data_IF_546802430449
#
_entry.id   IF_546802430449
#
_cell.length_a   1.000
_cell.length_b   1.000
_cell.length_c   1.000
_cell.angle_alpha   90.00
_cell.angle_beta   90.00
_cell.angle_gamma   90.00
#
_symmetry.space_group_name_H-M   'P 1'
#
loop_
_entity.id
_entity.type
_entity.pdbx_description
1 polymer ?
#
# COMPACT_ATOMS: atom_id res chain seq x y z
N UNK A 1 -7.77 6.85 10.79
CA UNK A 1 -8.21 6.65 9.37
C UNK A 1 -7.59 5.00 8.88
N UNK A 2 -7.88 5.33 7.66
CA UNK A 2 -7.10 3.67 7.08
C UNK A 2 -6.88 4.14 6.03
N UNK A 3 -5.57 4.00 5.68
CA UNK A 3 -4.35 3.74 4.64
C UNK A 3 -4.56 2.10 4.22
N UNK A 4 -5.05 1.97 2.80
CA UNK A 4 -5.23 0.85 2.19
C UNK A 4 -4.04 0.53 0.86
N UNK A 5 -2.92 -0.26 0.66
CA UNK A 5 -2.78 -0.50 -0.57
C UNK A 5 -3.81 -0.48 -1.82
N UNK A 6 -3.57 -0.81 -3.16
CA UNK A 6 -3.83 -1.32 -4.43
C UNK A 6 -3.52 -2.95 -4.78
N UNK A 7 -2.32 -2.96 -5.16
CA UNK A 7 -1.41 -3.72 -5.94
C UNK A 7 -1.67 -4.75 -4.69
N UNK A 8 -1.63 -6.26 -5.10
CA UNK A 8 -1.79 -7.48 -4.07
C UNK A 8 -2.98 -7.30 -2.62
N UNK A 9 -3.59 -6.11 -2.43
CA UNK A 9 -4.49 -6.27 -1.47
C UNK A 9 -5.89 -5.94 -1.97
N UNK A 10 -6.18 -4.84 -3.08
CA UNK A 10 -7.59 -4.89 -3.55
C UNK A 10 -7.68 -5.29 -5.09
N UNK A 11 -6.50 -5.41 -5.48
CA UNK A 11 -6.13 -5.36 -6.91
C UNK A 11 -5.30 -6.41 -7.58
N UNK A 12 -5.17 -7.23 -7.93
CA UNK A 12 -3.67 -7.77 -8.98
C UNK A 12 -4.06 -7.96 -10.66
N UNK A 13 -2.68 -7.66 -11.22
CA UNK A 13 -2.85 -6.92 -12.79
C UNK A 13 -1.87 -8.56 -12.85
N UNK A 14 -2.30 -9.28 -13.90
CA UNK A 14 -1.48 -10.42 -14.57
C UNK A 14 -0.24 -10.28 -14.76
N UNK A 15 0.34 -10.07 -13.81
CA UNK A 15 2.19 -9.82 -14.27
C UNK A 15 2.74 -9.02 -15.09
N UNK A 16 2.32 -7.81 -15.23
CA UNK A 16 2.98 -6.59 -16.48
C UNK A 16 2.06 -5.45 -15.99
N UNK A 17 2.27 -4.42 -16.52
CA UNK A 17 1.17 -3.30 -16.49
C UNK A 17 -0.05 -3.28 -17.58
N UNK A 18 -1.09 -3.48 -17.53
CA UNK A 18 -1.58 -3.48 -18.32
C UNK A 18 -1.71 -2.28 -19.41
N UNK A 19 -1.45 -3.07 -20.44
CA UNK A 19 -1.31 -2.58 -21.71
C UNK A 19 -2.30 -1.58 -22.35
N UNK A 20 -1.85 -0.27 -22.92
CA UNK A 20 -3.25 0.82 -22.97
C UNK A 20 -4.10 0.08 -24.07
N UNK A 21 -5.31 0.22 -23.23
CA UNK A 21 -6.32 -1.01 -24.21
C UNK A 21 -6.64 -2.00 -23.97
N UNK A 22 -5.79 -2.88 -22.80
CA UNK A 22 -6.05 -4.16 -22.32
C UNK A 22 -7.44 -3.86 -21.20
N UNK A 23 -8.33 -4.98 -21.59
CA UNK A 23 -9.58 -4.63 -20.20
C UNK A 23 -8.77 -5.11 -19.15
N UNK A 24 -8.80 -3.99 -17.96
CA UNK A 24 -8.95 -3.72 -16.75
C UNK A 24 -9.69 -5.24 -16.02
N UNK A 25 -10.32 -5.84 -16.54
CA UNK A 25 -11.85 -6.44 -15.18
C UNK A 25 -11.45 -8.11 -15.56
N UNK A 26 -9.87 -8.77 -15.56
CA UNK A 26 -9.74 -9.86 -15.30
C UNK A 26 -9.51 -10.54 -13.89
N UNK A 27 -9.36 -10.01 -12.91
CA UNK A 27 -8.90 -10.48 -11.59
C UNK A 27 -9.39 -9.83 -10.54
N UNK A 28 -11.00 -9.73 -10.21
CA UNK A 28 -11.76 -8.86 -9.17
C UNK A 28 -12.69 -9.91 -8.61
N UNK A 29 -12.61 -10.11 -7.66
CA UNK A 29 -13.67 -10.70 -6.51
C UNK A 29 -14.74 -9.43 -6.06
N UNK A 30 -15.62 -9.51 -6.71
CA UNK A 30 -16.51 -8.31 -5.46
C UNK A 30 -16.25 -8.83 -4.17
N UNK A 31 -16.02 -7.64 -3.10
CA UNK A 31 -16.15 -7.72 -2.01
C UNK A 31 -17.43 -6.53 -1.48
N UNK A 32 -18.54 -6.53 -1.67
CA UNK A 32 -19.67 -5.59 -1.30
C UNK A 32 -19.99 -5.69 0.50
N UNK A 33 -19.75 -6.32 1.06
CA UNK A 33 -19.89 -6.25 2.64
C UNK A 33 -18.90 -4.96 3.56
N UNK A 34 -17.43 -4.65 3.40
CA UNK A 34 -16.44 -4.75 4.25
C UNK A 34 -16.44 -3.08 4.55
N UNK A 35 -16.91 -2.86 3.04
CA UNK A 35 -16.16 -0.97 3.11
C UNK A 35 -17.29 -0.08 3.14
N UNK A 36 -18.73 -0.48 2.79
CA UNK A 36 -19.84 -0.13 3.35
C UNK A 36 -19.91 0.03 5.13
N UNK A 37 -19.63 -0.51 5.43
CA UNK A 37 -20.25 -0.45 7.27
C UNK A 37 -18.61 0.03 7.68
N UNK A 38 -17.61 0.43 7.14
CA UNK A 38 -16.60 1.59 7.04
C UNK A 38 -16.92 2.49 7.06
N UNK A 39 -17.46 2.92 5.99
CA UNK A 39 -17.97 4.17 4.72
C UNK A 39 -19.35 4.74 6.44
N UNK A 40 -19.82 4.26 6.59
CA UNK A 40 -21.29 3.95 7.41
C UNK A 40 -20.84 4.03 9.16
N UNK A 41 -19.64 4.37 9.29
CA UNK A 41 -18.68 4.24 10.83
C UNK A 41 -17.83 5.97 10.21
N UNK A 42 -18.31 6.53 9.61
CA UNK A 42 -17.84 7.81 8.97
C UNK A 42 -16.10 7.94 9.02
N UNK A 43 -15.17 6.83 8.83
CA UNK A 43 -14.05 6.37 9.27
C UNK A 43 -13.49 6.88 7.86
N UNK A 44 -12.69 7.57 7.50
CA UNK A 44 -11.80 8.37 6.27
C UNK A 44 -11.16 6.92 5.69
N UNK A 45 -11.25 6.82 4.39
CA UNK A 45 -10.29 5.85 3.56
C UNK A 45 -9.62 5.84 2.75
N UNK A 46 -8.43 6.00 2.44
CA UNK A 46 -7.44 6.59 1.63
C UNK A 46 -6.74 5.66 0.73
N UNK A 47 -6.20 5.12 -0.65
CA UNK A 47 -5.56 4.58 -1.38
C UNK A 47 -4.08 4.88 -1.25
N UNK A 48 -3.31 4.48 -1.07
CA UNK A 48 -1.51 5.10 -1.00
C UNK A 48 -0.72 4.11 -1.55
N UNK A 49 -0.74 3.84 -3.23
CA UNK A 49 -0.23 3.11 -4.05
C UNK A 49 1.22 3.84 -4.50
N UNK A 50 1.91 2.38 -5.34
CA UNK A 50 2.92 2.26 -5.70
C UNK A 50 2.55 2.97 -7.50
N UNK A 51 1.12 3.21 -7.72
CA UNK A 51 0.49 3.06 -9.22
C UNK A 51 0.58 4.54 -9.79
N UNK A 52 0.52 5.43 -10.44
CA UNK A 52 -0.16 6.81 -10.68
C UNK A 52 -1.72 6.45 -10.45
N UNK A 53 -2.01 7.96 -9.67
CA UNK A 53 -3.38 7.69 -9.16
C UNK A 53 -4.47 7.69 -10.49
N UNK A 54 -4.24 8.73 -11.70
CA UNK A 54 -5.22 8.29 -12.55
C UNK A 54 -5.16 6.56 -13.08
N UNK A 55 -4.22 5.84 -13.18
CA UNK A 55 -4.22 4.15 -13.02
C UNK A 55 -5.26 3.78 -12.43
N UNK A 56 -4.18 4.07 -10.67
CA UNK A 56 -5.41 3.88 -9.68
C UNK A 56 -6.69 3.82 -9.75
N UNK A 57 -7.53 5.05 -10.17
CA UNK A 57 -8.65 5.62 -10.58
C UNK A 57 -9.31 4.36 -11.51
N UNK A 58 -9.02 4.53 -12.57
CA UNK A 58 -9.20 3.31 -13.59
C UNK A 58 -9.51 1.64 -12.75
N UNK A 59 -8.47 1.15 -12.25
CA UNK A 59 -8.80 0.04 -11.56
C UNK A 59 -9.94 0.16 -10.44
N UNK A 60 -9.79 0.93 -9.70
CA UNK A 60 -11.01 0.93 -8.66
C UNK A 60 -12.58 0.90 -9.35
N UNK A 61 -12.48 2.15 -10.54
CA UNK A 61 -13.74 2.05 -10.96
C UNK A 61 -13.71 0.98 -11.94
N UNK A 62 -12.99 -0.03 -12.65
CA UNK A 62 -13.46 -0.97 -12.96
C UNK A 62 -13.89 -2.24 -12.21
N UNK A 63 -13.67 -1.81 -10.15
CA UNK A 63 -14.17 -2.42 -9.24
C UNK A 63 -15.20 -2.61 -8.56
N UNK A 64 -15.71 -1.57 -8.91
CA UNK A 64 -16.84 -0.68 -8.52
C UNK A 64 -16.47 -0.09 -6.85
N UNK A 65 -14.83 -0.03 -6.55
CA UNK A 65 -14.72 0.51 -5.33
C UNK A 65 -13.89 2.03 -5.15
N UNK A 66 -14.17 2.60 -6.12
CA UNK A 66 -13.70 4.45 -6.43
C UNK A 66 -14.21 4.95 -5.05
N UNK A 67 -15.81 4.73 -5.24
CA UNK A 67 -16.59 5.61 -4.41
C UNK A 67 -16.14 5.70 -3.25
N UNK A 68 -16.11 4.10 -2.27
CA UNK A 68 -15.38 3.90 -1.08
C UNK A 68 -14.13 4.73 -0.83
N UNK A 69 -13.12 5.21 -1.24
CA UNK A 69 -12.04 5.91 -0.95
C UNK A 69 -12.61 7.71 -1.15
N UNK A 70 -12.20 8.35 -0.05
CA UNK A 70 -11.81 9.85 -0.04
C UNK A 70 -10.93 10.32 -0.53
N UNK A 71 -9.88 9.84 -0.82
CA UNK A 71 -8.45 9.91 -1.79
C UNK A 71 -7.87 9.16 -2.11
N UNK A 72 -6.87 9.03 -3.50
CA UNK A 72 -6.29 8.17 -4.04
C UNK A 72 -5.14 8.71 -4.41
N UNK A 73 -3.94 8.52 -3.60
CA UNK A 73 -2.59 8.76 -3.52
C UNK A 73 -1.79 7.83 -4.39
N UNK A 74 -1.15 8.73 -5.38
CA UNK A 74 -0.42 7.81 -6.08
C UNK A 74 1.08 8.05 -6.25
N UNK A 75 2.19 7.37 -7.15
CA UNK A 75 3.30 7.78 -7.39
C UNK A 75 3.66 9.03 -8.07
N UNK A 76 2.99 9.41 -8.69
CA UNK A 76 3.11 11.22 -9.35
C UNK A 76 3.09 12.20 -7.86
N UNK A 77 2.50 12.16 -6.93
CA UNK A 77 2.31 12.85 -5.95
C UNK A 77 3.50 12.15 -4.93
N UNK A 78 3.70 10.89 -4.79
CA UNK A 78 4.90 10.39 -3.52
C UNK A 78 6.51 10.89 -4.29
N UNK A 79 6.06 11.09 -5.31
CA UNK A 79 7.55 10.97 -6.20
C UNK A 79 8.25 12.17 -5.30
N UNK A 80 7.93 13.49 -5.36
CA UNK A 80 9.01 14.07 -5.18
C UNK A 80 9.39 14.26 -3.51
N UNK A 81 8.28 14.34 -2.46
CA UNK A 81 8.47 13.91 -1.49
C UNK A 81 9.45 12.70 -1.19
N UNK A 82 9.07 11.38 -1.64
CA UNK A 82 10.63 10.50 -1.67
C UNK A 82 11.66 11.10 -2.18
N UNK A 83 11.90 11.70 -3.27
CA UNK A 83 12.76 12.20 -3.61
C UNK A 83 13.73 13.17 -3.00
N UNK A 84 12.86 14.35 -1.85
CA UNK A 84 13.89 14.81 -1.21
C UNK A 84 13.46 14.83 0.13
N UNK A 85 12.87 13.57 0.94
CA UNK A 85 13.69 12.67 1.96
C UNK A 85 15.24 11.90 1.24
N UNK A 86 15.51 11.25 0.33
CA UNK A 86 16.23 10.82 0.23
C UNK A 86 17.70 11.41 -0.35
N UNK A 87 17.27 12.61 -0.72
CA UNK A 87 18.02 13.62 -1.14
C UNK A 87 18.90 14.26 0.34
N UNK A 88 17.80 14.35 1.39
CA UNK A 88 18.29 14.95 2.66
C UNK A 88 19.21 13.74 3.47
N UNK A 89 19.27 12.81 3.05
CA UNK A 89 19.82 11.69 3.46
C UNK A 89 21.49 11.24 2.42
N UNK A 90 21.43 12.22 1.45
CA UNK A 90 22.67 11.89 0.70
C UNK A 90 22.39 10.83 0.12
N UNK A 91 21.41 10.12 -0.46
CA UNK A 91 20.74 8.97 -1.43
C UNK A 91 20.27 9.37 -2.56
N UNK A 92 20.29 8.50 -3.36
CA UNK A 92 18.73 8.11 -4.38
C UNK A 92 17.85 7.67 -4.11
N UNK A 93 16.46 8.19 -4.11
CA UNK A 93 15.67 7.26 -3.85
C UNK A 93 16.22 5.25 -4.96
N UNK A 94 15.46 4.63 -4.36
CA UNK A 94 15.63 3.28 -5.14
C UNK A 94 13.86 2.84 -5.60
N UNK A 95 12.82 2.95 -4.78
CA UNK A 95 11.37 3.07 -4.48
C UNK A 95 10.47 4.33 -3.92
N UNK A 96 9.55 4.67 -4.83
CA UNK A 96 8.45 5.18 -3.67
C UNK A 96 8.47 5.01 -2.77
N UNK A 97 8.79 6.03 -1.54
CA UNK A 97 8.20 5.35 0.06
C UNK A 97 6.93 6.26 0.15
N UNK A 98 6.20 5.33 0.34
CA UNK A 98 4.56 5.22 0.97
C UNK A 98 4.60 6.38 2.08
N UNK A 99 5.21 6.09 2.84
CA UNK A 99 5.58 6.80 4.61
C UNK A 99 5.31 8.29 4.04
N UNK A 100 6.18 8.38 3.02
CA UNK A 100 5.74 10.47 2.77
C UNK A 100 4.48 10.54 2.15
N UNK A 101 3.29 9.84 2.83
CA UNK A 101 1.75 10.50 2.01
C UNK A 101 1.66 11.44 3.10
N UNK A 102 2.26 11.51 3.84
CA UNK A 102 1.63 12.81 4.96
C UNK A 102 1.85 14.41 4.72
N UNK A 103 2.86 14.42 3.51
CA UNK A 103 2.92 15.71 3.02
C UNK A 103 2.00 15.98 1.34
N UNK A 104 1.37 14.95 1.25
CA UNK A 104 0.16 15.37 0.04
C UNK A 104 -0.89 15.02 0.99
N UNK A 105 -0.86 14.79 2.35
CA UNK A 105 -2.34 14.01 2.76
C UNK A 105 -2.49 14.80 4.00
N UNK A 106 -3.46 15.53 4.72
CA UNK A 106 -3.18 15.77 6.22
C UNK A 106 -3.48 14.83 6.90
N UNK A 107 -3.43 14.61 7.89
CA UNK A 107 -3.80 13.75 9.54
C UNK A 107 -4.22 15.11 10.12
N UNK A 108 -5.21 14.62 11.06
CA UNK A 108 -5.77 15.47 12.05
C UNK A 108 -4.47 14.63 13.40
N UNK A 109 -4.14 15.54 14.32
CA UNK A 109 -3.31 15.50 15.57
C UNK A 109 -4.28 14.63 16.43
N UNK A 110 -3.25 13.18 16.72
CA UNK A 110 -3.88 12.43 17.50
C UNK A 110 -5.02 11.13 17.10
N UNK A 111 -5.22 11.49 15.54
CA UNK A 111 -5.81 10.54 14.65
C UNK A 111 -5.14 9.14 14.49
N UNK A 112 -5.51 7.96 15.19
CA UNK A 112 -4.58 7.18 14.67
C UNK A 112 -4.95 6.93 12.94
N UNK A 113 -3.56 6.30 12.53
CA UNK A 113 -3.46 5.74 11.28
C UNK A 113 -3.18 4.34 11.07
N UNK A 114 -4.10 3.49 10.22
CA UNK A 114 -3.38 2.31 9.98
C UNK A 114 -3.41 2.28 8.38
N UNK A 115 -2.39 1.05 8.53
CA UNK A 115 -2.29 0.83 7.08
C UNK A 115 -2.30 -0.51 6.56
N UNK A 116 -3.57 -1.11 5.41
CA UNK A 116 -3.58 -2.49 4.89
C UNK A 116 -2.41 -2.89 3.67
N UNK A 117 -1.69 -3.47 3.80
CA UNK A 117 -0.32 -3.80 2.86
C UNK A 117 0.16 -5.21 2.67
N UNK A 118 0.36 -5.53 1.59
CA UNK A 118 1.16 -6.74 1.67
C UNK A 118 2.39 -6.79 1.38
N UNK A 119 2.91 -6.08 1.41
CA UNK A 119 4.48 -5.71 1.27
C UNK A 119 5.01 -5.32 3.17
N UNK A 120 5.76 -6.20 3.47
CA UNK A 120 6.14 -5.98 4.80
C UNK A 120 7.13 -5.10 4.70
N UNK A 121 7.89 -4.76 3.74
CA UNK A 121 8.80 -3.87 3.65
C UNK A 121 8.32 -2.16 3.64
N UNK A 122 6.97 -1.98 2.61
CA UNK A 122 6.46 -0.49 3.17
C UNK A 122 6.07 -0.37 4.85
N UNK A 123 5.46 -1.19 5.21
CA UNK A 123 4.60 -1.38 6.29
C UNK A 123 5.94 -1.09 7.19
N UNK A 124 6.72 -1.39 7.62
CA UNK A 124 8.03 -1.30 8.21
C UNK A 124 8.68 -0.05 8.21
N UNK A 125 8.95 0.15 7.01
CA UNK A 125 9.73 1.86 6.66
C UNK A 125 8.55 2.76 7.22
N UNK A 126 6.98 2.88 6.95
CA UNK A 126 6.44 3.62 7.32
C UNK A 126 5.94 3.67 8.60
N UNK A 127 6.02 2.46 9.54
CA UNK A 127 6.18 2.65 11.12
C UNK A 127 7.65 3.14 12.17
N UNK A 128 8.61 2.61 10.77
CA UNK A 128 10.05 3.51 11.61
C UNK A 128 9.50 4.35 11.02
N UNK A 129 9.44 5.28 10.47
CA UNK A 129 9.41 6.95 10.04
C UNK A 129 8.68 7.41 10.57
N UNK A 130 7.56 6.35 11.24
CA UNK A 130 5.95 7.32 12.44
C UNK A 130 5.04 7.54 11.31
N UNK A 131 5.53 7.15 10.19
CA UNK A 131 3.82 7.98 9.80
C UNK A 131 2.61 6.67 9.77
N UNK A 132 2.48 5.77 10.34
CA UNK A 132 1.41 4.99 10.43
C UNK A 132 1.74 4.68 12.37
N UNK A 133 0.26 4.54 12.76
CA UNK A 133 0.46 4.01 14.29
C UNK A 133 0.68 2.47 14.26
N UNK A 134 -0.36 2.28 13.17
CA UNK A 134 -0.42 0.92 12.76
C UNK A 134 -0.27 -0.11 11.73
N UNK A 135 0.19 -1.22 11.13
CA UNK A 135 0.65 -1.50 10.10
C UNK A 135 -0.22 -2.83 10.27
N UNK A 136 -1.44 -3.40 9.26
CA UNK A 136 -2.02 -4.80 9.05
C UNK A 136 -1.39 -5.28 7.86
N UNK A 137 -0.23 -6.38 7.79
CA UNK A 137 0.16 -6.84 6.78
C UNK A 137 -0.71 -8.29 6.28
N UNK A 138 -0.90 -8.50 5.37
CA UNK A 138 -1.80 -9.35 4.43
C UNK A 138 -1.27 -9.96 3.55
N UNK A 139 -1.51 -11.52 3.21
CA UNK A 139 -1.06 -12.28 2.27
C UNK A 139 -1.31 -11.00 0.64
N UNK A 140 -0.23 -11.55 -0.15
CA UNK A 140 -0.62 -11.15 -1.26
C UNK A 140 -1.24 -11.74 -2.05
N UNK A 141 -3.19 -10.72 -2.81
CA UNK A 141 -3.46 -12.03 -3.78
C UNK A 141 -2.69 -12.59 -4.66
N UNK A 142 -3.03 -13.69 -4.84
CA UNK A 142 -2.53 -14.07 -6.00
C UNK A 142 -3.11 -14.74 -7.23
N UNK A 143 -2.81 -14.60 -8.20
CA UNK A 143 -3.93 -15.64 -9.26
C UNK A 143 -3.12 -16.22 -10.56
N UNK A 144 -3.61 -17.08 -10.96
CA UNK A 144 -3.30 -18.07 -11.96
C UNK A 144 -4.39 -18.22 -13.31
N UNK A 145 -4.04 -17.96 -14.54
CA UNK A 145 -5.28 -18.24 -15.53
C UNK A 145 -6.11 -17.50 -15.25
N UNK A 146 -6.49 -15.99 -14.82
CA UNK A 146 -7.11 -15.29 -14.35
C UNK A 146 -8.15 -16.05 -13.02
N UNK A 147 -7.84 -16.46 -12.59
CA UNK A 147 -8.57 -17.40 -11.16
C UNK A 147 -8.00 -16.59 -10.05
N UNK A 148 -8.59 -16.53 -8.73
CA UNK A 148 -8.03 -16.10 -7.72
C UNK A 148 -7.05 -17.70 -6.89
N UNK A 149 -5.79 -17.89 -6.64
CA UNK A 149 -5.11 -18.66 -6.15
C UNK A 149 -5.31 -18.52 -4.44
N UNK A 150 -4.24 -17.27 -4.09
CA UNK A 150 -4.29 -17.10 -2.78
C UNK A 150 -4.97 -15.46 -2.27
N UNK A 151 -5.46 -15.98 -1.28
CA UNK A 151 -6.09 -14.33 -0.84
C UNK A 151 -5.99 -14.50 0.83
N UNK A 152 -7.33 -13.27 1.20
CA UNK A 152 -7.05 -13.14 2.46
C UNK A 152 -8.51 -12.77 2.67
N UNK A 153 -8.75 -12.76 4.19
CA UNK A 153 -10.05 -12.05 4.51
C UNK A 153 -9.99 -10.46 4.69
N UNK A 154 -10.55 -9.92 3.47
CA UNK A 154 -10.67 -8.76 3.27
C UNK A 154 -11.74 -7.80 4.31
N UNK A 155 -12.59 -8.60 5.15
CA UNK A 155 -13.82 -7.81 5.35
C UNK A 155 -12.88 -8.08 7.29
N UNK A 156 -12.23 -8.89 7.68
CA UNK A 156 -11.58 -9.41 8.59
C UNK A 156 -10.47 -8.00 8.52
N UNK A 157 -9.78 -8.35 7.97
CA UNK A 157 -8.81 -6.66 7.74
C UNK A 157 -9.55 -5.60 7.70
N UNK A 158 -10.37 -5.37 7.51
CA UNK A 158 -11.06 -4.07 7.44
C UNK A 158 -11.80 -3.79 8.75
N UNK A 159 -12.37 -4.85 9.31
CA UNK A 159 -12.76 -5.23 11.01
C UNK A 159 -11.86 -4.35 11.68
N UNK A 160 -10.41 -5.10 11.91
CA UNK A 160 -9.78 -4.99 12.76
C UNK A 160 -9.05 -3.64 12.32
N UNK A 161 -9.16 -3.29 11.11
CA UNK A 161 -8.38 -1.49 10.63
C UNK A 161 -9.72 -0.29 11.31
N UNK A 162 -11.09 -0.82 11.53
CA UNK A 162 -11.69 -0.19 12.06
C UNK A 162 -11.42 -0.18 13.53
N UNK A 163 -11.96 -1.41 14.21
CA UNK A 163 -11.30 -0.99 15.76
C UNK A 163 -9.70 -0.53 16.18
N UNK A 164 -9.16 -0.50 15.32
CA UNK A 164 -7.38 0.22 15.22
C UNK A 164 -7.23 1.52 15.21
N UNK A 165 -8.97 2.28 14.33
CA UNK A 165 -9.48 3.28 14.79
C UNK A 165 -9.86 3.97 15.76
N UNK A 166 -9.79 3.49 16.31
CA UNK A 166 -10.77 4.35 17.61
C UNK A 166 -9.35 4.84 18.67
N UNK A 167 -9.43 6.00 18.94
CA UNK A 167 -8.88 6.77 20.09
C UNK A 167 -8.94 6.05 21.07
N UNK A 168 -9.52 5.47 21.74
CA UNK A 168 -9.90 5.11 22.97
C UNK A 168 -9.45 3.45 22.95
N UNK A 169 -9.28 2.78 22.46
CA UNK A 169 -8.60 1.13 22.34
C UNK A 169 -6.94 1.70 22.64
N UNK A 170 -7.14 0.78 24.00
CA UNK A 170 -5.69 0.08 24.51
C UNK A 170 -5.59 -1.02 23.47
N UNK A 171 -4.41 -0.79 22.53
CA UNK A 171 -3.72 -1.73 21.83
C UNK A 171 -2.98 -3.32 22.63
N UNK A 172 -2.93 -2.72 23.47
CA UNK A 172 -2.66 -3.85 24.43
C UNK A 172 -3.81 -5.32 24.80
N UNK A 173 -5.10 -4.46 24.39
CA UNK A 173 -6.64 -5.27 24.98
C UNK A 173 -6.42 -6.65 23.36
N UNK A 174 -5.88 -5.74 22.48
CA UNK A 174 -6.09 -6.57 20.95
C UNK A 174 -5.44 -7.89 20.95
N UNK A 175 -4.40 -7.83 21.99
CA UNK A 175 -3.27 -9.00 21.81
C UNK A 175 -3.83 -10.51 21.95
N UNK A 176 -5.24 -10.60 22.48
CA UNK A 176 -5.67 -12.07 22.80
C UNK A 176 -6.90 -11.96 21.67
N UNK A 177 -7.40 -11.31 20.89
CA UNK A 177 -7.85 -11.56 19.66
C UNK A 177 -6.90 -11.65 18.38
N UNK A 178 -6.25 -10.92 18.17
CA UNK A 178 -4.83 -10.10 16.83
C UNK A 178 -3.50 -10.50 17.36
N UNK A 179 -3.00 -11.13 16.67
CA UNK A 179 -1.05 -10.99 17.64
C UNK A 179 -0.86 -9.68 16.91
N UNK A 180 -0.48 -8.70 17.72
CA UNK A 180 -0.13 -7.67 17.21
C UNK A 180 1.74 -7.46 17.83
N UNK A 181 2.61 -7.51 16.69
CA UNK A 181 3.95 -7.20 17.41
C UNK A 181 4.38 -5.45 17.18
N UNK A 182 4.75 -5.11 18.49
CA UNK A 182 5.17 -4.20 18.12
C UNK A 182 6.39 -3.73 18.26
N UNK A 183 6.52 -2.58 17.44
CA UNK A 183 7.52 -1.96 16.70
C UNK A 183 7.81 -1.09 16.32
N UNK A 184 9.04 -0.12 16.42
CA UNK A 184 9.78 0.98 16.33
C UNK A 184 8.96 2.06 16.13
N UNK A 185 8.05 1.95 16.98
CA UNK A 185 6.90 3.37 17.27
C UNK A 185 5.46 2.98 17.02
N UNK A 186 5.16 1.97 16.18
CA UNK A 186 4.00 1.40 16.03
C UNK A 186 3.51 -0.12 16.16
N UNK A 187 2.76 -0.45 16.01
CA UNK A 187 2.22 -2.08 16.13
C UNK A 187 2.26 -2.44 14.69
N UNK A 188 2.38 -3.55 14.17
CA UNK A 188 2.53 -4.57 13.34
C UNK A 188 1.18 -6.01 13.38
N UNK A 189 -0.01 -6.00 12.91
CA UNK A 189 -0.45 -6.82 13.16
C UNK A 189 -0.69 -8.18 11.78
N UNK A 190 -0.59 -9.27 11.91
CA UNK A 190 -0.17 -10.23 10.67
C UNK A 190 -1.48 -10.95 10.47
N UNK A 191 -2.02 -11.04 9.62
CA UNK A 191 -3.72 -11.80 8.72
C UNK A 191 -3.08 -12.92 8.29
N UNK A 192 -3.51 -14.35 8.52
CA UNK A 192 -3.19 -15.28 7.65
C UNK A 192 -3.69 -15.34 6.39
N UNK A 193 -3.27 -16.15 5.42
CA UNK A 193 -3.72 -17.09 4.22
C UNK A 193 -5.02 -17.50 3.98
N UNK A 194 -5.83 -17.30 3.66
CA UNK A 194 -6.94 -17.95 3.31
C UNK A 194 -6.25 -19.25 2.45
N UNK A 195 -5.96 -20.58 3.15
CA UNK A 195 -5.46 -21.84 2.45
C UNK A 195 -7.05 -22.69 1.79
N UNK A 196 -6.17 -22.78 0.42
CA UNK A 196 -7.83 -23.41 -0.25
C UNK A 196 -8.70 -22.76 -0.62
N UNK A 197 -8.60 -21.15 -1.74
CA UNK A 197 -9.87 -21.00 -1.88
C UNK A 197 -10.39 -22.02 -3.28
N UNK A 198 -9.93 -23.12 -3.41
CA UNK A 198 -10.19 -24.09 -4.60
C UNK A 198 -9.63 -25.29 -4.20
N UNK A 199 -9.00 -26.00 -2.95
CA UNK A 199 -7.89 -27.23 -3.15
C UNK A 199 -7.10 -27.21 -3.55
N UNK A 200 -5.89 -26.32 -3.62
CA UNK A 200 -4.77 -26.25 -4.10
C UNK A 200 -3.22 -26.27 -3.04
N UNK A 201 -2.78 -27.45 -3.13
CA UNK A 201 -1.91 -27.85 -2.26
C UNK A 201 -0.50 -26.79 -1.88
N UNK A 202 0.42 -26.52 -1.13
CA UNK A 202 1.05 -25.35 -0.46
C UNK A 202 2.30 -24.79 -1.00
N UNK A 203 2.16 -23.50 -0.65
CA UNK A 203 3.30 -22.47 -0.68
C UNK A 203 4.82 -22.82 -0.66
N UNK A 204 5.75 -21.73 -1.83
CA UNK A 204 7.00 -21.97 -1.20
C UNK A 204 7.49 -21.02 -0.79
N UNK A 205 8.00 -21.13 -0.20
CA UNK A 205 9.25 -20.11 0.67
C UNK A 205 9.23 -18.36 0.49
N UNK A 206 9.34 -18.68 1.97
CA UNK A 206 9.07 -16.98 2.81
C UNK A 206 10.25 -16.23 2.45
N UNK A 207 11.57 -16.64 1.66
CA UNK A 207 12.71 -15.85 1.91
C UNK A 207 13.33 -15.27 -0.02
N UNK A 208 11.66 -15.28 -0.73
CA UNK A 208 11.86 -14.93 -2.07
C UNK A 208 11.43 -13.51 -2.34
N UNK A 209 11.04 -12.65 -1.40
CA UNK A 209 11.05 -11.09 -1.55
C UNK A 209 11.66 -10.04 -1.24
N UNK A 210 12.70 -10.07 -2.19
CA UNK A 210 13.39 -9.51 -2.26
C UNK A 210 13.82 -8.50 -4.16
N UNK A 211 12.50 -8.43 -4.49
CA UNK A 211 12.81 -7.40 -5.95
C UNK A 211 12.50 -5.67 -5.68
N UNK A 212 13.19 -5.04 -5.49
CA UNK A 212 12.40 -3.41 -5.71
C UNK A 212 11.64 -3.75 -6.71
N UNK A 213 11.04 -2.66 -6.43
CA UNK A 213 9.40 -2.35 -7.88
C UNK A 213 10.05 -1.43 -8.37
N UNK A 214 10.24 -2.34 -9.66
CA UNK A 214 11.30 -1.77 -10.48
C UNK A 214 10.10 -0.92 -11.52
N UNK A 215 10.47 0.53 -11.34
CA UNK A 215 10.18 2.08 -12.04
C UNK A 215 9.68 1.99 -13.47
N UNK A 216 8.17 1.07 -13.96
CA UNK A 216 7.67 0.80 -14.80
C UNK A 216 6.03 1.21 -14.92
N UNK A 217 5.29 1.39 -13.44
CA UNK A 217 4.39 1.76 -13.18
C UNK A 217 3.60 3.06 -13.30
N UNK A 218 4.38 3.39 -14.39
CA UNK A 218 3.60 5.16 -14.53
C UNK A 218 4.01 5.12 -16.22
N UNK A 219 2.87 5.67 -16.61
CA UNK A 219 2.86 6.25 -18.06
C UNK A 219 4.44 6.95 -18.44
N UNK A 220 4.25 7.01 -20.00
CA UNK A 220 5.98 7.82 -20.01
C UNK A 220 6.40 8.78 -19.71
N UNK A 221 5.27 10.05 -19.03
CA UNK A 221 5.44 11.29 -18.02
C UNK A 221 5.86 10.72 -16.94
N UNK A 222 5.79 9.68 -16.18
CA UNK A 222 6.16 9.75 -15.02
C UNK A 222 7.82 8.81 -14.81
N UNK A 223 7.48 7.83 -15.49
CA UNK A 223 8.80 7.71 -16.39
C UNK A 223 9.78 8.70 -16.77
N UNK A 224 9.70 9.58 -17.26
CA UNK A 224 10.47 10.73 -17.80
C UNK A 224 10.71 11.43 -16.76
N UNK A 225 9.57 11.84 -15.82
CA UNK A 225 9.97 12.59 -14.19
C UNK A 225 10.91 12.31 -13.39
N UNK A 226 10.64 11.12 -13.18
CA UNK A 226 11.33 9.69 -12.50
C UNK A 226 12.76 9.99 -13.23
N UNK A 227 13.00 9.82 -14.01
CA UNK A 227 14.68 9.68 -15.09
C UNK A 227 15.13 11.09 -14.74
N UNK A 228 14.64 12.55 -14.95
CA UNK A 228 14.60 13.59 -14.71
C UNK A 228 15.08 13.98 -13.00
N UNK A 229 14.36 13.61 -12.46
CA UNK A 229 14.57 14.04 -11.01
C UNK A 229 15.46 13.23 -10.52
N UNK A 230 15.78 11.85 -11.05
CA UNK A 230 17.27 11.07 -10.61
C UNK A 230 18.65 11.84 -11.19
N UNK A 231 18.66 12.21 -12.47
CA UNK A 231 19.33 13.00 -12.75
C UNK A 231 19.84 14.31 -12.00
N UNK A 232 18.47 15.46 -11.81
CA UNK A 232 18.66 16.01 -11.36
C UNK A 232 19.36 15.45 -9.73
N UNK A 233 18.91 14.88 -9.05
CA UNK A 233 19.62 14.37 -7.65
C UNK A 233 21.41 13.92 -8.01
N UNK A 234 21.41 12.97 -9.15
CA UNK A 234 22.53 13.08 -9.29
C UNK A 234 23.73 14.01 -9.07
N UNK A 235 23.28 14.70 -9.80
CA UNK A 235 24.00 16.49 -10.43
C UNK A 235 23.79 17.34 -9.26
N UNK A 236 23.17 17.75 -7.91
CA UNK A 236 23.07 17.54 -6.95
C UNK A 236 24.54 17.26 -5.75
N UNK A 237 23.94 15.86 -5.53
CA UNK A 237 25.14 15.55 -5.08
C UNK A 237 26.16 14.97 -5.80
N UNK A 238 26.82 15.28 -6.80
CA UNK A 238 28.00 15.39 -7.38
C UNK A 238 28.86 16.69 -6.96
N UNK A 239 28.22 17.68 -6.74
CA UNK A 239 28.20 19.30 -6.87
C UNK A 239 28.70 19.22 -5.15
N UNK A 240 27.87 18.53 -4.25
CA UNK A 240 28.17 18.76 -2.82
C UNK A 240 28.98 17.81 -1.87
N UNK A 241 30.00 16.91 -2.82
CA UNK A 241 31.21 16.75 -2.47
C UNK A 241 32.12 17.37 -1.83
N UNK A 242 32.72 17.56 -0.98
CA UNK A 242 33.99 18.84 -0.56
C UNK A 242 35.16 18.14 -1.41
N UNK A 243 35.78 19.14 -2.45
CA UNK A 243 37.01 19.00 -2.93
C UNK A 243 38.43 19.71 -1.87
#
# INVERSE_FOLDING_TARGET
MILCDMDGVLAMGPGGDTAPREPIYRTFVEYPPALRLIREAGIPMHLVTAKVAAQARQVLQAIELEEHFTSIIGADQLFWPTLRSALRQRRLPVAIAKSTFRSVLEVPPGRPVVMIEDNRGNLLEMLGEGAIDFGILVPPLRTERERLTQGFDLELAFSVARRLCDPQLDPGTLADDIPLLHRDGGYLCHLPALEDIDGASPLPDLDSLTTGIVLNAGGPELVSAIRAGRRMARNLLARSRPG
#
